data_IF_357242870023
#
_entry.id   IF_357242870023
#
_cell.length_a   1.000
_cell.length_b   1.000
_cell.length_c   1.000
_cell.angle_alpha   90.00
_cell.angle_beta   90.00
_cell.angle_gamma   90.00
#
_symmetry.space_group_name_H-M   'P 1'
#
loop_
_entity.id
_entity.type
_entity.pdbx_description
1 polymer ?
#
# COMPACT_ATOMS: atom_id res chain seq x y z
N UNK A 1 -8.64 12.18 -9.89
CA UNK A 1 -7.52 11.88 -8.53
C UNK A 1 -6.86 10.64 -8.24
N UNK A 2 -5.86 11.07 -8.05
CA UNK A 2 -4.67 10.03 -7.25
C UNK A 2 -5.57 8.88 -6.01
N UNK A 3 -5.58 7.81 -5.80
CA UNK A 3 -6.03 7.58 -4.46
C UNK A 3 -4.80 5.45 -4.59
N UNK A 4 -5.34 5.07 -3.11
CA UNK A 4 -5.07 3.81 -3.19
C UNK A 4 -5.98 2.40 -3.96
N UNK A 5 -5.30 1.90 -4.62
CA UNK A 5 -6.76 0.74 -5.03
C UNK A 5 -7.88 0.46 -4.23
N UNK A 6 -7.73 -0.09 -2.91
CA UNK A 6 -8.65 -0.41 -1.77
C UNK A 6 -9.33 0.38 -1.37
N UNK A 7 -9.38 2.24 -1.54
CA UNK A 7 -10.48 2.90 -1.29
C UNK A 7 -11.46 2.73 -2.94
N UNK A 8 -10.76 2.98 -3.91
CA UNK A 8 -11.71 2.45 -4.84
C UNK A 8 -12.41 1.50 -4.92
N UNK A 9 -11.91 0.23 -4.53
CA UNK A 9 -12.52 -1.09 -4.18
C UNK A 9 -13.62 -0.99 -3.43
N UNK A 10 -13.35 -0.07 -2.01
CA UNK A 10 -14.22 -0.06 -1.16
C UNK A 10 -15.31 1.10 -0.93
N UNK A 11 -14.95 1.68 -1.73
CA UNK A 11 -16.02 2.75 -2.36
C UNK A 11 -17.28 1.65 -3.03
N UNK A 12 -16.84 1.22 -4.31
CA UNK A 12 -17.53 0.14 -4.98
C UNK A 12 -18.29 -0.69 -4.15
N UNK A 13 -17.80 -0.96 -3.36
CA UNK A 13 -18.49 -2.40 -2.37
C UNK A 13 -19.75 -1.38 -1.76
N UNK A 14 -19.91 0.05 -1.36
CA UNK A 14 -20.41 0.53 -0.61
C UNK A 14 -21.29 1.38 -1.64
N UNK A 15 -21.94 0.64 -3.11
CA UNK A 15 -22.48 1.19 -3.76
C UNK A 15 -22.10 2.34 -4.52
N UNK A 16 -20.96 3.07 -3.92
CA UNK A 16 -20.47 4.36 -4.85
C UNK A 16 -19.82 3.85 -6.21
N UNK A 17 -20.24 4.07 -7.22
CA UNK A 17 -19.98 3.88 -8.56
C UNK A 17 -18.55 4.61 -8.96
N UNK A 18 -17.20 4.27 -8.48
CA UNK A 18 -15.80 4.69 -8.39
C UNK A 18 -15.06 4.28 -9.77
N UNK A 19 -15.50 4.43 -11.04
CA UNK A 19 -14.31 3.89 -12.27
C UNK A 19 -12.94 4.36 -11.62
N UNK A 20 -11.80 3.29 -11.94
CA UNK A 20 -10.94 3.63 -11.22
C UNK A 20 -9.96 2.96 -12.65
N UNK A 21 -8.80 3.89 -12.69
CA UNK A 21 -7.42 3.14 -14.03
C UNK A 21 -6.42 2.64 -12.74
N UNK A 22 -5.58 1.72 -13.15
CA UNK A 22 -4.72 0.78 -12.45
C UNK A 22 -3.38 1.37 -13.51
N UNK A 23 -2.60 2.55 -13.50
CA UNK A 23 -1.11 2.22 -14.67
C UNK A 23 -0.62 0.97 -14.66
N UNK A 24 -0.14 1.04 -15.63
CA UNK A 24 0.48 -0.46 -15.93
C UNK A 24 2.22 -0.55 -15.22
N UNK A 25 2.64 0.16 -14.86
CA UNK A 25 3.68 0.65 -13.97
C UNK A 25 3.17 1.19 -12.75
N UNK A 26 3.08 0.80 -11.52
CA UNK A 26 3.18 1.44 -10.26
C UNK A 26 3.53 0.64 -9.18
N UNK A 27 3.70 1.93 -8.18
CA UNK A 27 4.54 1.25 -7.18
C UNK A 27 4.02 0.30 -6.26
N UNK A 28 4.10 -1.10 -5.72
CA UNK A 28 3.68 -1.62 -4.45
C UNK A 28 3.80 -1.11 -3.43
N UNK A 29 2.80 -0.26 -2.68
CA UNK A 29 2.75 0.09 -1.06
C UNK A 29 2.26 -0.82 -0.23
N UNK A 30 3.54 -1.63 0.77
CA UNK A 30 3.68 -1.90 1.54
C UNK A 30 3.35 -1.59 3.03
N UNK A 31 2.55 -2.12 3.76
CA UNK A 31 2.00 -1.84 5.41
C UNK A 31 2.94 -2.34 6.07
N UNK A 32 4.21 -1.76 6.31
CA UNK A 32 4.73 -2.62 7.53
C UNK A 32 4.13 -2.55 9.08
N UNK A 33 4.08 -4.05 9.26
CA UNK A 33 4.24 -4.15 10.86
C UNK A 33 5.17 -4.47 11.94
N UNK A 34 5.55 -3.89 12.82
CA UNK A 34 6.46 -4.40 13.82
C UNK A 34 5.93 -4.25 15.31
N UNK A 35 7.10 -5.25 16.12
CA UNK A 35 6.79 -5.10 17.92
C UNK A 35 7.45 -4.23 18.15
N UNK A 36 7.25 -3.02 18.82
CA UNK A 36 8.19 -1.93 19.09
C UNK A 36 8.93 -2.39 20.14
N UNK A 37 10.72 -2.09 20.62
CA UNK A 37 11.07 -2.43 21.65
C UNK A 37 11.00 -2.38 23.10
N UNK A 38 10.38 -0.93 23.18
CA UNK A 38 10.01 -1.00 24.46
C UNK A 38 8.32 -1.59 24.80
N UNK A 39 7.80 -1.89 23.80
CA UNK A 39 6.89 -3.14 24.02
C UNK A 39 6.65 -3.75 25.64
N UNK A 40 5.88 -3.51 26.97
CA UNK A 40 5.55 -4.11 27.51
C UNK A 40 5.31 -5.65 27.48
N UNK A 41 4.30 -5.90 26.67
CA UNK A 41 3.41 -7.04 26.07
C UNK A 41 3.89 -7.59 24.76
N UNK A 42 5.33 -7.88 24.80
CA UNK A 42 6.02 -8.35 23.49
C UNK A 42 4.95 -9.63 23.06
N UNK A 43 4.73 -10.50 24.16
CA UNK A 43 4.55 -11.93 23.88
C UNK A 43 3.55 -12.12 23.24
N UNK A 44 2.11 -10.85 23.87
CA UNK A 44 0.38 -10.75 23.03
C UNK A 44 1.07 -10.16 21.71
N UNK A 45 2.16 -9.39 21.66
CA UNK A 45 2.33 -8.33 20.25
C UNK A 45 2.25 -9.07 19.10
N UNK A 46 3.77 -10.26 19.31
CA UNK A 46 4.01 -10.90 18.53
C UNK A 46 2.76 -12.32 18.32
N UNK A 47 2.14 -12.96 19.33
CA UNK A 47 0.87 -13.41 19.06
C UNK A 47 -0.21 -12.78 18.17
N UNK A 48 -0.28 -11.81 18.13
CA UNK A 48 -0.71 -10.55 17.38
C UNK A 48 -0.39 -10.41 15.88
N UNK A 49 0.87 -10.26 15.53
CA UNK A 49 1.54 -10.40 14.53
C UNK A 49 1.39 -12.03 13.69
N UNK A 50 1.73 -12.77 14.35
CA UNK A 50 1.42 -14.43 14.07
C UNK A 50 -0.16 -14.29 13.40
N UNK A 51 -1.04 -13.89 14.36
CA UNK A 51 -2.52 -13.55 13.70
C UNK A 51 -2.67 -13.04 12.49
N UNK A 52 -2.35 -11.95 12.24
CA UNK A 52 -2.31 -11.08 11.13
C UNK A 52 -1.48 -11.84 9.36
N UNK A 53 -1.34 -12.51 10.05
CA UNK A 53 -0.12 -13.44 9.25
C UNK A 53 -1.48 -15.09 8.67
N UNK A 54 -2.37 -15.14 9.37
CA UNK A 54 -3.43 -15.98 8.73
C UNK A 54 -4.25 -15.78 7.99
N UNK A 55 -4.86 -17.25 6.90
CA UNK A 55 -5.26 -17.03 6.58
C UNK A 55 -6.90 -16.13 6.83
N UNK A 56 -7.76 -16.42 7.78
CA UNK A 56 -8.84 -15.70 8.54
C UNK A 56 -8.63 -14.18 8.94
N UNK A 57 -7.63 -14.09 8.92
CA UNK A 57 -7.02 -12.45 9.17
C UNK A 57 -6.94 -11.74 8.10
N UNK A 58 -6.05 -12.64 6.98
CA UNK A 58 -5.62 -11.86 5.79
C UNK A 58 -7.05 -11.62 4.83
N UNK A 59 -8.01 -12.74 4.87
CA UNK A 59 -9.34 -12.85 4.31
C UNK A 59 -9.90 -11.29 4.41
N UNK A 60 -9.95 -10.72 5.84
CA UNK A 60 -10.82 -9.56 6.18
C UNK A 60 -10.03 -8.48 6.04
N UNK A 61 -8.93 -8.29 5.46
CA UNK A 61 -8.49 -7.31 4.80
C UNK A 61 -8.17 -7.01 3.33
N UNK A 62 -8.90 -8.47 2.68
CA UNK A 62 -9.02 -8.32 1.33
C UNK A 62 -10.56 -8.35 0.84
N UNK A 63 -11.48 -8.78 1.86
CA UNK A 63 -12.76 -7.98 2.16
C UNK A 63 -12.82 -6.24 1.84
N UNK A 64 -11.54 -6.01 2.34
CA UNK A 64 -11.80 -4.00 2.60
C UNK A 64 -10.73 -3.91 1.14
N UNK A 65 -10.74 -4.59 0.51
CA UNK A 65 -9.77 -3.96 -0.78
C UNK A 65 -8.47 -4.20 -0.55
N UNK A 66 -7.94 -4.82 0.24
CA UNK A 66 -6.02 -5.13 0.57
C UNK A 66 -6.06 -6.12 0.20
N UNK A 67 -4.96 -6.18 -1.15
CA UNK A 67 -3.74 -7.45 -1.55
C UNK A 67 -3.45 -8.19 -0.15
N UNK A 68 -3.79 -9.73 -0.05
CA UNK A 68 -3.49 -10.31 1.34
C UNK A 68 -2.23 -10.65 1.07
N UNK A 69 -1.21 -10.86 1.78
CA UNK A 69 -0.11 -11.38 1.26
C UNK A 69 0.41 -12.75 1.58
N UNK A 70 -0.84 -13.65 2.02
CA UNK A 70 -0.90 -14.85 1.82
C UNK A 70 -2.16 -15.33 1.05
N UNK A 71 -1.54 -16.51 -0.42
CA UNK A 71 -2.33 -16.22 -1.14
C UNK A 71 -3.71 -17.05 -1.01
N UNK A 72 -3.39 -18.26 -0.39
CA UNK A 72 -4.61 -18.83 0.07
C UNK A 72 -5.94 -17.99 0.41
N UNK A 73 -5.60 -16.72 0.91
CA UNK A 73 -6.60 -15.56 1.40
C UNK A 73 -7.10 -14.79 0.10
N UNK A 74 -6.72 -14.76 -0.50
CA UNK A 74 -7.00 -14.02 -2.28
C UNK A 74 -8.14 -15.14 -2.45
N UNK A 75 -8.34 -16.33 -2.42
CA UNK A 75 -9.44 -17.25 -3.20
C UNK A 75 -10.79 -16.76 -3.47
N UNK A 76 -11.40 -16.12 -4.21
CA UNK A 76 -12.61 -15.82 -4.11
C UNK A 76 -12.69 -14.07 -4.09
N UNK A 77 -11.35 -13.01 -4.51
CA UNK A 77 -11.77 -12.36 -4.36
C UNK A 77 -11.35 -11.73 -5.57
N UNK A 78 -11.29 -10.81 -6.54
CA UNK A 78 -10.59 -10.65 -7.44
C UNK A 78 -10.10 -8.98 -7.67
N UNK A 79 -8.69 -9.14 -8.05
CA UNK A 79 -7.74 -8.19 -8.10
C UNK A 79 -7.06 -8.10 -9.24
N UNK A 80 -7.40 -6.99 -9.90
CA UNK A 80 -6.56 -6.50 -11.38
C UNK A 80 -5.53 -6.66 -11.48
N UNK A 81 -4.82 -7.31 -12.73
CA UNK A 81 -3.35 -8.09 -12.76
C UNK A 81 -2.62 -7.36 -12.70
N UNK A 82 -1.61 -6.63 -11.99
CA UNK A 82 -0.43 -5.86 -12.82
C UNK A 82 0.82 -6.42 -12.95
N UNK A 83 1.19 -5.59 -14.49
CA UNK A 83 2.48 -6.32 -15.41
C UNK A 83 3.62 -5.87 -14.71
N UNK A 84 3.52 -4.70 -14.37
CA UNK A 84 4.58 -3.88 -13.68
C UNK A 84 4.54 -3.66 -12.47
N UNK A 85 4.88 -4.11 -11.49
CA UNK A 85 5.08 -3.19 -9.82
C UNK A 85 6.17 -2.70 -9.49
N UNK A 86 7.07 -2.03 -8.94
CA UNK A 86 8.24 -1.67 -8.42
C UNK A 86 7.90 -1.60 -6.68
N UNK A 87 8.85 -1.42 -6.56
CA UNK A 87 9.17 -1.30 -5.07
C UNK A 87 10.19 -0.11 -4.75
N UNK A 88 10.02 0.75 -3.44
CA UNK A 88 11.09 1.53 -2.92
C UNK A 88 12.65 1.34 -3.23
N UNK A 89 12.23 -0.28 -2.95
CA UNK A 89 13.95 -0.82 -2.89
C UNK A 89 14.57 -0.43 -4.25
N UNK A 90 13.48 -1.25 -5.21
CA UNK A 90 13.81 -0.55 -6.80
C UNK A 90 14.32 0.49 -7.18
N UNK A 91 13.92 1.94 -6.09
CA UNK A 91 14.33 3.00 -6.64
C UNK A 91 15.24 3.17 -5.77
N UNK A 92 15.77 2.40 -5.11
CA UNK A 92 17.50 2.56 -4.33
C UNK A 92 16.92 2.76 -2.89
N UNK A 93 15.93 2.83 -2.62
CA UNK A 93 15.45 3.21 -1.18
C UNK A 93 14.75 4.37 -0.49
N UNK A 94 14.54 4.57 0.77
CA UNK A 94 13.54 6.15 0.84
C UNK A 94 15.01 7.68 0.75
N UNK A 95 15.66 7.16 1.58
CA UNK A 95 17.01 8.20 1.13
C UNK A 95 17.23 8.93 -0.35
N UNK A 96 17.47 7.81 -1.05
CA UNK A 96 17.60 8.51 -2.50
C UNK A 96 16.26 8.84 -3.22
N UNK A 97 14.41 8.28 -2.86
CA UNK A 97 13.31 8.88 -3.29
C UNK A 97 12.97 9.66 -2.66
N UNK A 98 13.21 10.33 -1.39
CA UNK A 98 14.04 11.46 -0.76
C UNK A 98 14.00 12.72 -1.51
N UNK A 99 15.32 12.61 -1.64
CA UNK A 99 16.12 13.53 -1.91
C UNK A 99 15.45 13.69 -3.61
N UNK A 100 15.84 12.80 -4.34
CA UNK A 100 15.03 12.83 -5.52
C UNK A 100 13.63 13.38 -6.17
N UNK A 101 12.29 13.10 -5.21
CA UNK A 101 11.44 13.40 -5.39
C UNK A 101 10.77 14.39 -4.40
N UNK A 102 11.44 14.71 -3.31
CA UNK A 102 10.73 15.41 -2.29
C UNK A 102 11.30 16.17 -1.41
N UNK A 103 12.78 16.47 -2.08
CA UNK A 103 13.79 17.76 -1.58
C UNK A 103 12.89 18.54 -2.25
N UNK A 104 13.19 19.95 -0.46
CA UNK A 104 12.73 20.57 -0.99
C UNK A 104 13.33 22.01 -2.29
N UNK A 105 14.12 21.98 -2.38
CA UNK A 105 14.50 22.86 -3.70
C UNK A 105 14.98 22.24 -4.92
N UNK A 106 14.98 21.07 -5.15
CA UNK A 106 15.65 20.23 -6.37
C UNK A 106 14.57 19.12 -6.65
N UNK A 107 14.06 18.61 -5.81
CA UNK A 107 12.52 17.79 -5.69
C UNK A 107 12.03 17.26 -7.28
N UNK A 108 11.49 16.60 -7.69
CA UNK A 108 10.93 16.41 -9.03
C UNK A 108 9.49 16.70 -8.20
N UNK A 109 8.57 16.52 -7.55
CA UNK A 109 7.26 16.74 -6.64
C UNK A 109 7.14 18.43 -6.96
N UNK A 110 8.65 18.87 -5.70
CA UNK A 110 8.92 20.34 -5.60
C UNK A 110 8.24 21.52 -7.09
N UNK A 111 9.20 20.68 -7.98
CA UNK A 111 9.16 21.37 -8.92
C UNK A 111 7.78 21.70 -9.83
N UNK A 112 7.12 20.05 -9.58
CA UNK A 112 6.09 20.71 -10.00
C UNK A 112 5.26 21.30 -9.58
N UNK A 113 5.07 21.21 -8.40
CA UNK A 113 4.11 22.19 -7.78
C UNK A 113 4.62 23.91 -7.78
N UNK A 114 5.62 24.24 -7.66
CA UNK A 114 6.05 25.69 -8.48
C UNK A 114 5.18 25.68 -9.49
N UNK A 115 5.61 24.99 -10.65
CA UNK A 115 5.11 24.82 -11.74
C UNK A 115 3.83 25.30 -12.14
N UNK A 116 2.77 24.59 -11.42
CA UNK A 116 1.71 24.31 -11.37
C UNK A 116 0.79 25.50 -10.45
N UNK A 117 1.45 25.78 -9.77
CA UNK A 117 0.54 27.07 -8.71
C UNK A 117 0.11 26.16 -7.56
N UNK A 118 0.66 25.02 -7.36
CA UNK A 118 0.23 24.24 -5.87
C UNK A 118 0.98 24.34 -4.87
#
# INVERSE_FOLDING_TARGET
MLAYENEAIFANQNNQEVPYVIPKATIRIENPIAVTTHSQNKTTANAFLRYLRTVPAQRIFAQNGYRPVVPAAAKGFSFPVRPQLFSIKWLGGWAKVDKRFFDPNTGIVTRIQRETGN
#
